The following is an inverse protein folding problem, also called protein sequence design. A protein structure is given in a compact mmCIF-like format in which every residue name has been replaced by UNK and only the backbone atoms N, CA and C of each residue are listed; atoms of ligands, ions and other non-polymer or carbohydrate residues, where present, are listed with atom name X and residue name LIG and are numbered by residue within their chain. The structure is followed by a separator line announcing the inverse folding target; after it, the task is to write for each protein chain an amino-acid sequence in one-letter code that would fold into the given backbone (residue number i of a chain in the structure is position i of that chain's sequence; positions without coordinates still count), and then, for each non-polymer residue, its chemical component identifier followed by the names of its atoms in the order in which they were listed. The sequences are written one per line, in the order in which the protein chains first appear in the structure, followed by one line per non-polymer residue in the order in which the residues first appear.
data_IF_717160533678
#
_entry.id   IF_717160533678
#
_cell.length_a   1.000
_cell.length_b   1.000
_cell.length_c   1.000
_cell.angle_alpha   90.00
_cell.angle_beta   90.00
_cell.angle_gamma   90.00
#
_symmetry.space_group_name_H-M   'P 1'
#
loop_
_entity.id
_entity.type
_entity.pdbx_description
1 polymer ?
#
# COMPACT_ATOMS: atom_id res chain seq x y z
N UNK A 1 -6.03 8.81 -21.51
CA UNK A 1 -4.58 8.61 -21.98
C UNK A 1 -4.00 7.81 -21.19
N UNK A 2 -4.55 7.12 -20.13
CA UNK A 2 -4.37 6.37 -19.05
C UNK A 2 -4.80 5.13 -19.18
N UNK A 3 -6.10 4.94 -19.89
CA UNK A 3 -7.01 3.67 -19.76
C UNK A 3 -6.51 2.80 -20.14
N UNK A 4 -5.45 2.76 -21.16
CA UNK A 4 -4.82 1.41 -21.59
C UNK A 4 -4.27 0.74 -20.09
N UNK A 5 -3.85 1.10 -19.49
CA UNK A 5 -3.39 0.13 -18.25
C UNK A 5 -4.27 -0.59 -17.35
N UNK A 6 -5.87 0.32 -17.33
CA UNK A 6 -6.75 -0.82 -17.16
C UNK A 6 -7.42 -1.35 -17.70
N UNK A 7 -7.31 -1.36 -18.95
CA UNK A 7 -8.30 -2.26 -20.27
C UNK A 7 -6.67 -3.73 -20.77
N UNK A 8 -5.56 -3.37 -20.08
CA UNK A 8 -4.62 -4.12 -20.01
C UNK A 8 -4.77 -4.87 -18.68
N UNK A 9 -5.21 -4.53 -17.52
CA UNK A 9 -5.00 -5.43 -16.44
C UNK A 9 -6.64 -6.22 -16.63
N UNK A 10 -7.63 -5.75 -17.41
CA UNK A 10 -8.89 -6.54 -17.63
C UNK A 10 -8.87 -7.74 -18.60
N UNK A 11 -7.80 -7.27 -19.55
CA UNK A 11 -7.44 -8.15 -20.60
C UNK A 11 -6.75 -9.39 -19.88
N UNK A 12 -5.64 -9.12 -19.08
CA UNK A 12 -5.24 -10.56 -18.32
C UNK A 12 -6.37 -10.89 -17.35
N UNK A 13 -7.00 -10.89 -16.84
CA UNK A 13 -7.78 -11.40 -16.27
C UNK A 13 -9.02 -11.96 -16.84
N UNK A 14 -9.35 -11.37 -18.60
CA UNK A 14 -10.12 -12.44 -19.27
C UNK A 14 -10.35 -13.07 -19.87
N UNK A 15 -8.14 -13.24 -19.75
CA UNK A 15 -7.99 -14.80 -20.15
C UNK A 15 -7.74 -15.95 -19.15
N UNK A 16 -7.68 -15.63 -18.21
CA UNK A 16 -8.28 -16.87 -16.85
C UNK A 16 -9.14 -16.93 -16.14
N UNK A 17 -10.14 -15.70 -16.68
CA UNK A 17 -11.66 -15.64 -15.81
C UNK A 17 -12.61 -16.96 -16.59
N UNK A 18 -12.56 -18.04 -15.54
CA UNK A 18 -13.50 -19.09 -16.35
C UNK A 18 -14.93 -18.53 -15.26
N UNK A 19 -16.17 -18.19 -16.44
CA UNK A 19 -17.49 -17.61 -15.85
C UNK A 19 -18.19 -19.25 -15.87
N UNK A 20 -18.76 -19.31 -14.51
CA UNK A 20 -18.98 -20.64 -14.42
C UNK A 20 -20.80 -20.98 -14.62
N UNK A 21 -20.94 -19.54 -14.38
CA UNK A 21 -22.46 -18.94 -14.63
C UNK A 21 -23.21 -19.17 -16.15
N UNK A 22 -22.20 -18.96 -17.05
CA UNK A 22 -22.13 -18.90 -18.79
C UNK A 22 -21.23 -20.28 -19.19
N UNK A 23 -21.45 -21.24 -18.64
CA UNK A 23 -20.69 -22.05 -18.71
C UNK A 23 -19.17 -21.92 -20.13
N UNK A 24 -18.63 -20.77 -19.75
CA UNK A 24 -17.90 -19.83 -20.29
C UNK A 24 -16.38 -20.19 -19.79
N UNK A 25 -15.71 -21.20 -20.36
CA UNK A 25 -14.37 -21.42 -19.82
C UNK A 25 -13.19 -20.04 -20.22
N UNK A 26 -12.50 -19.57 -19.75
CA UNK A 26 -11.13 -18.65 -20.17
C UNK A 26 -10.84 -19.07 -20.94
N UNK A 27 -9.61 -17.77 -22.14
CA UNK A 27 -8.90 -18.89 -22.44
C UNK A 27 -7.36 -19.60 -22.12
N UNK A 28 -6.96 -19.35 -21.22
CA UNK A 28 -6.14 -20.44 -20.31
C UNK A 28 -7.12 -21.82 -20.22
N UNK A 29 -7.81 -21.94 -19.79
CA UNK A 29 -9.14 -22.95 -19.30
C UNK A 29 -8.87 -23.68 -20.58
N UNK A 30 -9.66 -23.10 -21.76
CA UNK A 30 -10.17 -23.90 -22.80
C UNK A 30 -9.07 -23.93 -23.74
N UNK A 31 -7.55 -23.57 -23.87
CA UNK A 31 -6.53 -23.68 -24.30
C UNK A 31 -6.31 -25.54 -23.58
N UNK A 32 -6.28 -25.18 -22.28
CA UNK A 32 -6.17 -26.44 -21.83
C UNK A 32 -6.52 -27.84 -21.57
N UNK A 33 -7.88 -27.97 -21.77
CA UNK A 33 -8.80 -28.70 -22.44
C UNK A 33 -8.66 -29.32 -23.39
N UNK A 34 -7.79 -28.43 -24.65
CA UNK A 34 -7.78 -28.77 -26.03
C UNK A 34 -6.06 -29.47 -25.90
N UNK A 35 -5.62 -29.05 -25.24
CA UNK A 35 -4.28 -29.66 -25.16
C UNK A 35 -4.52 -31.41 -24.65
N UNK A 36 -4.90 -31.58 -23.83
CA UNK A 36 -5.54 -32.78 -23.30
C UNK A 36 -5.64 -33.68 -24.00
N UNK A 37 -6.41 -33.28 -24.84
CA UNK A 37 -6.99 -33.99 -25.84
C UNK A 37 -6.23 -34.64 -27.08
N UNK A 38 -5.12 -33.78 -27.06
CA UNK A 38 -3.92 -33.49 -28.23
C UNK A 38 -2.75 -34.64 -27.77
N UNK A 39 -2.89 -34.55 -26.39
CA UNK A 39 -1.18 -34.99 -26.01
C UNK A 39 -1.18 -36.09 -25.05
N UNK A 40 -0.14 -37.29 -24.78
CA UNK A 40 0.23 -38.42 -23.88
C UNK A 40 -0.01 -37.80 -22.08
N UNK A 41 -0.41 -38.64 -20.88
CA UNK A 41 -0.28 -38.22 -19.45
C UNK A 41 0.77 -37.36 -19.28
N UNK A 42 1.68 -37.89 -19.99
CA UNK A 42 3.00 -37.83 -19.56
C UNK A 42 3.48 -36.18 -19.70
N UNK A 43 2.85 -36.04 -20.79
CA UNK A 43 3.04 -34.64 -21.04
C UNK A 43 1.96 -33.72 -20.52
N UNK A 44 1.13 -34.55 -20.21
CA UNK A 44 -0.13 -33.50 -19.43
C UNK A 44 0.52 -32.79 -17.84
N UNK A 45 1.13 -34.08 -17.05
CA UNK A 45 1.54 -33.22 -16.23
C UNK A 45 3.08 -32.12 -15.70
N UNK A 46 3.65 -31.99 -17.25
CA UNK A 46 4.69 -31.22 -17.90
C UNK A 46 3.50 -30.05 -17.85
N UNK A 47 2.55 -29.87 -18.53
CA UNK A 47 1.47 -29.00 -19.64
C UNK A 47 1.20 -27.96 -17.85
N UNK A 48 0.26 -28.90 -17.16
CA UNK A 48 -0.09 -28.43 -15.93
C UNK A 48 0.28 -27.14 -14.75
N UNK A 49 1.69 -27.67 -14.59
CA UNK A 49 2.62 -27.07 -14.03
C UNK A 49 3.13 -25.72 -14.91
N UNK A 50 2.87 -25.43 -16.16
CA UNK A 50 3.12 -24.00 -17.28
C UNK A 50 1.73 -23.68 -17.25
N UNK A 51 1.00 -24.04 -17.51
CA UNK A 51 -0.32 -23.60 -17.20
C UNK A 51 -1.11 -22.90 -16.00
N UNK A 52 -0.71 -23.04 -14.84
CA UNK A 52 -0.67 -22.90 -13.71
C UNK A 52 0.46 -21.60 -13.04
N UNK A 53 1.75 -21.65 -13.94
CA UNK A 53 2.92 -20.28 -13.61
C UNK A 53 2.17 -19.47 -15.33
N UNK A 54 1.59 -19.66 -16.13
CA UNK A 54 1.19 -18.89 -16.76
C UNK A 54 -0.33 -18.12 -16.30
N UNK A 55 -0.95 -18.65 -15.41
CA UNK A 55 -1.94 -18.09 -14.78
C UNK A 55 -1.81 -17.09 -13.47
N UNK A 56 -0.77 -17.80 -12.89
CA UNK A 56 0.02 -16.51 -11.85
C UNK A 56 0.56 -15.31 -12.99
N UNK A 57 1.33 -15.56 -13.82
CA UNK A 57 1.98 -14.43 -14.75
C UNK A 57 0.66 -13.58 -15.03
N UNK A 58 -0.77 -14.08 -15.48
CA UNK A 58 -1.60 -12.99 -15.93
C UNK A 58 -2.04 -12.05 -15.05
N UNK A 59 -2.69 -12.56 -13.44
CA UNK A 59 -2.44 -11.93 -12.11
C UNK A 59 -1.61 -10.98 -11.87
N UNK A 60 -0.51 -11.41 -12.04
CA UNK A 60 0.87 -10.44 -11.62
C UNK A 60 0.94 -9.44 -12.41
N UNK A 61 0.58 -9.50 -13.60
CA UNK A 61 1.03 -8.79 -14.74
C UNK A 61 -0.54 -7.69 -14.53
N UNK A 62 -1.51 -8.37 -14.57
CA UNK A 62 -2.71 -7.29 -13.75
C UNK A 62 -2.55 -6.51 -13.06
N UNK A 63 -2.12 -6.92 -11.77
CA UNK A 63 -1.95 -6.62 -10.57
C UNK A 63 -0.91 -5.27 -10.46
N UNK A 64 0.15 -5.46 -11.63
CA UNK A 64 1.21 -4.46 -12.04
C UNK A 64 0.23 -3.64 -12.17
N UNK A 65 -0.21 -3.65 -13.73
CA UNK A 65 -0.98 -2.15 -14.17
C UNK A 65 -1.87 -1.78 -13.50
N UNK A 66 -2.36 -2.00 -12.33
CA UNK A 66 -3.30 -1.26 -11.44
C UNK A 66 -2.45 -0.84 -10.62
N UNK A 67 -1.20 -1.12 -10.10
CA UNK A 67 -0.29 -0.64 -9.23
C UNK A 67 0.53 0.77 -9.64
N UNK A 68 0.51 0.96 -11.31
CA UNK A 68 1.10 2.04 -11.76
C UNK A 68 0.06 2.39 -12.17
N UNK A 69 -0.73 2.29 -12.14
CA UNK A 69 -1.96 3.26 -12.92
C UNK A 69 -2.41 4.16 -11.49
N UNK A 70 -2.36 3.26 -10.03
CA UNK A 70 -2.51 4.08 -8.52
C UNK A 70 -1.40 4.74 -8.54
N UNK A 71 -0.31 4.47 -8.90
CA UNK A 71 1.40 5.56 -8.89
C UNK A 71 0.82 6.74 -9.65
N UNK A 72 0.57 6.80 -10.76
CA UNK A 72 0.06 7.67 -11.99
C UNK A 72 -0.94 8.42 -10.88
N UNK A 73 -1.88 8.41 -10.45
CA UNK A 73 -3.00 8.91 -9.81
C UNK A 73 -2.75 9.81 -8.76
N UNK A 74 -1.63 9.02 -7.95
CA UNK A 74 -0.73 9.84 -6.88
C UNK A 74 0.07 10.95 -7.00
N UNK A 75 0.96 10.95 -8.37
CA UNK A 75 2.23 11.49 -9.04
C UNK A 75 0.91 12.97 -9.93
N UNK A 76 -0.01 12.92 -10.44
CA UNK A 76 -0.84 13.92 -10.51
C UNK A 76 -1.70 14.71 -10.28
N UNK A 77 -2.66 14.11 -9.31
CA UNK A 77 -3.48 14.41 -8.63
C UNK A 77 -3.35 15.33 -7.10
N UNK A 78 -2.19 14.33 -6.85
CA UNK A 78 -2.00 14.28 -4.96
C UNK A 78 -0.55 14.90 -4.71
N UNK A 79 0.11 15.39 -5.66
CA UNK A 79 1.19 16.36 -5.47
C UNK A 79 1.01 17.60 -4.70
N UNK A 80 0.36 18.53 -4.70
CA UNK A 80 0.10 19.11 -3.46
C UNK A 80 -0.76 19.24 -2.46
N UNK A 81 -2.04 18.20 -2.33
CA UNK A 81 -2.31 17.63 -1.20
C UNK A 81 -1.09 17.13 -0.33
N UNK A 82 -0.29 16.01 -0.89
CA UNK A 82 0.54 15.13 -0.20
C UNK A 82 1.99 16.53 0.12
N UNK A 83 2.20 17.79 -0.17
CA UNK A 83 3.07 18.32 0.06
C UNK A 83 3.07 19.16 1.35
N UNK A 84 1.31 19.14 1.77
CA UNK A 84 0.83 20.05 2.79
C UNK A 84 0.87 19.13 3.87
N UNK A 85 0.88 17.61 3.81
CA UNK A 85 1.02 16.51 4.99
C UNK A 85 1.97 17.08 5.92
N UNK A 86 2.01 16.82 7.60
CA UNK A 86 3.10 17.10 8.92
C UNK A 86 3.52 18.44 8.42
N UNK A 87 3.16 19.02 7.66
CA UNK A 87 3.09 20.71 7.84
C UNK A 87 2.83 21.25 8.60
N UNK A 88 2.97 22.97 9.03
CA UNK A 88 1.77 23.75 9.60
C UNK A 88 0.36 23.53 8.88
N UNK A 89 0.40 23.63 7.83
CA UNK A 89 -0.91 23.53 6.73
C UNK A 89 -1.76 22.54 6.93
N UNK A 90 -0.91 21.62 7.64
CA UNK A 90 -1.89 20.23 7.56
C UNK A 90 -2.93 20.21 8.78
N UNK A 91 -2.01 20.78 10.12
CA UNK A 91 -3.38 20.98 11.28
C UNK A 91 -4.88 21.73 10.86
N UNK A 92 -4.59 23.15 10.02
CA UNK A 92 -6.13 23.34 9.85
C UNK A 92 -6.37 22.95 8.50
N UNK A 93 -5.66 21.84 7.73
CA UNK A 93 -6.36 21.53 6.05
C UNK A 93 -6.74 20.18 6.39
N UNK A 94 -7.60 20.25 4.94
CA UNK A 94 -8.55 19.09 4.69
C UNK A 94 -7.99 18.08 3.59
N UNK A 95 -6.49 18.01 3.43
CA UNK A 95 -6.00 17.34 2.79
C UNK A 95 -6.02 16.03 2.58
N UNK A 96 -6.33 15.46 3.74
CA UNK A 96 -6.57 13.74 3.35
C UNK A 96 -8.42 14.00 2.92
N UNK A 97 -8.46 14.22 3.49
CA UNK A 97 -10.44 14.51 3.09
C UNK A 97 -10.82 14.70 1.66
N UNK A 98 -9.37 15.56 1.21
CA UNK A 98 -9.31 16.11 -0.49
C UNK A 98 -9.10 14.58 -1.19
N UNK A 99 -7.91 13.90 -0.59
CA UNK A 99 -7.53 12.93 -1.24
C UNK A 99 -8.52 11.46 -1.44
N UNK A 100 -9.00 11.52 -0.34
CA UNK A 100 -10.19 10.55 -0.16
C UNK A 100 -11.52 10.82 -1.08
N UNK A 101 -11.90 11.91 -0.89
CA UNK A 101 -12.55 12.12 -2.17
C UNK A 101 -12.45 11.99 -3.46
N UNK A 102 -11.19 12.38 -4.09
CA UNK A 102 -10.66 12.26 -5.38
C UNK A 102 -10.63 10.62 -5.37
N UNK A 103 -10.42 10.21 -4.15
CA UNK A 103 -9.70 8.01 -4.69
C UNK A 103 -12.20 7.90 -4.74
N UNK A 104 -12.69 8.35 -4.25
CA UNK A 104 -13.50 7.78 -3.91
C UNK A 104 -14.66 8.19 -5.82
N UNK A 105 -13.96 9.07 -6.73
CA UNK A 105 -14.35 9.39 -7.81
C UNK A 105 -13.53 9.10 -8.64
N UNK A 106 -12.22 8.54 -9.02
CA UNK A 106 -11.60 7.24 -9.22
C UNK A 106 -12.25 5.78 -9.26
N UNK A 107 -12.77 5.34 -8.43
CA UNK A 107 -12.95 4.32 -7.76
C UNK A 107 -14.58 4.03 -8.57
N UNK A 108 -15.37 5.49 -8.55
CA UNK A 108 -16.80 5.26 -9.05
C UNK A 108 -16.51 5.54 -10.71
N UNK A 109 -15.86 5.68 -11.05
CA UNK A 109 -15.62 6.03 -12.36
C UNK A 109 -15.36 4.66 -13.15
N UNK A 110 -14.30 4.09 -12.58
CA UNK A 110 -13.19 2.96 -13.15
C UNK A 110 -14.39 1.87 -12.63
N UNK A 111 -15.03 1.56 -11.00
CA UNK A 111 -15.82 0.54 -11.18
C UNK A 111 -16.66 0.18 -12.54
N UNK A 112 -16.90 0.93 -13.11
CA UNK A 112 -17.77 -0.02 -14.70
C UNK A 112 -17.22 -0.52 -15.43
N UNK A 113 -15.87 -0.08 -15.51
CA UNK A 113 -15.21 -0.54 -16.68
C UNK A 113 -14.08 -1.58 -16.49
N UNK A 114 -13.66 -1.50 -15.05
CA UNK A 114 -13.11 -2.50 -14.23
C UNK A 114 -13.40 -4.06 -14.74
N UNK A 115 -12.66 -5.01 -14.15
CA UNK A 115 -13.41 -6.28 -14.56
C UNK A 115 -13.99 -6.59 -12.78
N UNK A 116 -14.54 -7.28 -12.96
CA UNK A 116 -15.47 -7.64 -11.51
C UNK A 116 -14.89 -7.53 -9.94
N UNK A 117 -14.06 -8.58 -10.35
CA UNK A 117 -12.64 -8.97 -9.46
C UNK A 117 -11.68 -8.25 -9.15
N UNK A 118 -11.60 -7.25 -10.24
CA UNK A 118 -10.12 -6.29 -9.74
C UNK A 118 -10.73 -4.98 -9.28
N UNK A 119 -11.79 -4.46 -8.99
CA UNK A 119 -12.57 -3.57 -8.14
C UNK A 119 -12.32 -3.71 -7.03
N UNK A 120 -12.19 -4.50 -5.92
CA UNK A 120 -11.74 -4.30 -4.63
C UNK A 120 -10.02 -4.22 -4.54
N UNK A 121 -9.16 -5.45 -5.71
CA UNK A 121 -7.73 -5.04 -5.76
C UNK A 121 -7.38 -3.78 -5.92
N UNK A 122 -8.19 -3.20 -6.87
CA UNK A 122 -7.92 -1.53 -7.29
C UNK A 122 -7.88 -0.67 -6.07
N UNK A 123 -8.94 -1.06 -5.07
CA UNK A 123 -8.92 -0.10 -3.86
C UNK A 123 -8.36 -0.33 -2.75
N UNK A 124 -8.10 -1.96 -2.70
CA UNK A 124 -6.54 -2.04 -1.72
C UNK A 124 -5.39 -1.72 -2.17
N UNK A 125 -5.06 -1.47 -3.27
CA UNK A 125 -4.21 -1.12 -4.42
C UNK A 125 -3.67 0.58 -3.72
N UNK A 126 -5.10 1.03 -4.31
CA UNK A 126 -5.15 2.42 -3.77
C UNK A 126 -4.87 2.82 -2.29
N UNK A 127 -5.42 1.79 -1.64
CA UNK A 127 -5.01 1.95 -0.12
C UNK A 127 -3.76 1.89 0.87
N UNK A 128 -3.13 1.12 -0.01
CA UNK A 128 -1.69 0.97 0.14
C UNK A 128 -0.76 2.11 -0.26
N UNK A 129 -1.14 2.49 -1.26
CA UNK A 129 -0.25 3.53 -1.93
C UNK A 129 -0.53 4.89 -1.10
N UNK A 130 -1.82 4.82 -0.99
CA UNK A 130 -2.11 6.49 -0.08
C UNK A 130 -1.41 5.82 1.58
N UNK A 131 -1.02 5.52 1.95
CA UNK A 131 -0.89 4.76 3.22
C UNK A 131 1.41 4.96 3.13
N UNK A 132 1.38 4.08 2.16
CA UNK A 132 3.24 4.48 1.36
C UNK A 132 3.05 6.39 1.58
N UNK A 133 2.11 6.93 0.69
CA UNK A 133 2.61 8.54 0.46
C UNK A 133 2.27 9.25 1.82
N UNK A 134 1.60 8.94 2.33
CA UNK A 134 1.23 9.48 4.04
C UNK A 134 2.31 9.16 5.10
N UNK A 135 2.85 8.23 4.71
CA UNK A 135 3.96 7.79 5.77
C UNK A 135 5.28 8.64 5.29
N UNK A 136 5.23 8.45 4.02
CA UNK A 136 6.54 9.09 3.43
C UNK A 136 6.55 10.46 3.34
N UNK A 137 5.53 11.18 3.90
CA UNK A 137 5.54 12.60 3.95
C UNK A 137 6.14 13.09 5.19
N UNK A 138 6.65 12.54 5.63
CA UNK A 138 7.76 13.25 6.98
C UNK A 138 8.93 13.61 6.34
N UNK A 139 9.23 13.73 5.15
CA UNK A 139 10.12 13.97 4.19
C UNK A 139 9.78 15.48 4.00
N UNK A 140 8.56 15.53 3.91
CA UNK A 140 8.05 16.95 3.26
C UNK A 140 9.10 18.58 3.60
N UNK A 141 9.13 18.88 2.93
CA UNK A 141 9.93 20.25 3.05
C UNK A 141 8.95 21.11 4.34
N UNK A 142 9.60 21.12 5.63
CA UNK A 142 8.72 22.24 6.21
C UNK A 142 8.07 21.26 7.06
N UNK A 143 7.65 19.86 7.61
CA UNK A 143 7.48 18.78 7.75
C UNK A 143 8.34 19.24 9.13
N UNK A 144 7.02 19.54 10.19
CA UNK A 144 7.24 19.08 11.98
C UNK A 144 6.27 19.15 12.54
N UNK A 145 6.51 18.18 13.25
CA UNK A 145 5.51 17.51 14.19
C UNK A 145 6.03 17.92 15.87
N UNK A 146 5.79 19.09 16.03
CA UNK A 146 5.59 19.79 17.74
C UNK A 146 5.14 18.99 18.78
N UNK A 147 6.03 18.42 19.67
CA UNK A 147 5.62 17.94 20.67
C UNK A 147 4.19 18.61 21.35
N UNK A 148 3.93 19.79 21.43
CA UNK A 148 2.76 21.07 21.85
C UNK A 148 2.07 20.54 20.91
N UNK A 149 1.86 20.71 19.57
CA UNK A 149 0.85 20.66 18.91
C UNK A 149 0.14 19.12 18.70
N UNK A 150 -0.88 19.51 18.22
CA UNK A 150 -2.02 18.31 18.31
C UNK A 150 -2.29 17.33 17.19
N UNK A 151 -0.95 16.72 17.34
CA UNK A 151 -0.46 16.01 16.11
C UNK A 151 -1.01 14.62 16.07
N UNK A 152 -1.07 14.02 17.49
CA UNK A 152 -1.25 12.71 17.80
C UNK A 152 -2.93 12.98 17.27
N UNK A 153 -4.10 13.52 17.53
CA UNK A 153 -5.69 14.08 17.42
C UNK A 153 -5.57 14.22 15.67
N UNK A 154 -5.00 15.13 15.06
CA UNK A 154 -4.55 15.13 13.95
C UNK A 154 -4.62 13.67 12.67
N UNK A 155 -3.54 12.93 13.43
CA UNK A 155 -3.15 11.72 12.88
C UNK A 155 -4.47 10.59 12.78
N UNK A 156 -4.96 10.92 14.23
CA UNK A 156 -6.21 9.61 14.06
C UNK A 156 -7.18 10.50 13.37
N UNK A 157 -7.29 11.46 13.28
CA UNK A 157 -8.89 12.01 12.25
C UNK A 157 -8.39 11.80 11.18
N UNK A 158 -7.11 12.11 10.40
CA UNK A 158 -6.74 11.56 9.17
C UNK A 158 -7.01 9.65 8.94
N UNK A 159 -6.84 9.38 10.05
CA UNK A 159 -6.75 7.16 9.84
C UNK A 159 -8.37 6.92 10.08
N UNK A 160 -8.77 7.98 10.71
CA UNK A 160 -10.38 7.57 10.49
C UNK A 160 -11.16 8.07 9.23
N UNK A 161 -10.70 9.06 8.61
CA UNK A 161 -11.37 9.66 7.59
C UNK A 161 -11.13 8.58 6.36
N UNK A 162 -9.50 7.93 6.48
CA UNK A 162 -9.47 6.65 5.43
C UNK A 162 -9.98 5.19 5.85
N UNK A 163 -10.35 5.38 6.83
CA UNK A 163 -10.95 4.02 7.11
C UNK A 163 -12.66 3.86 6.68
N UNK A 164 -13.14 5.57 7.13
CA UNK A 164 -14.46 5.37 6.87
C UNK A 164 -14.76 5.14 5.70
N UNK A 165 -13.88 5.49 4.18
CA UNK A 165 -13.78 5.79 3.10
C UNK A 165 -13.78 3.92 2.77
N UNK A 166 -12.62 3.56 3.56
CA UNK A 166 -12.74 1.91 2.49
C UNK A 166 -13.54 0.92 3.44
N UNK A 167 -13.95 1.55 4.40
CA UNK A 167 -15.36 0.69 5.09
C UNK A 167 -16.64 0.14 3.81
N UNK A 168 -16.57 1.87 3.58
CA UNK A 168 -17.66 1.88 2.31
C UNK A 168 -17.54 1.27 1.33
N UNK A 169 -15.84 1.44 0.75
CA UNK A 169 -15.64 1.30 -0.68
C UNK A 169 -15.60 -0.63 -1.20
N UNK A 170 -14.79 -1.44 -0.04
CA UNK A 170 -14.72 -2.75 0.22
C UNK A 170 -15.72 -3.48 1.11
N UNK A 171 -16.37 -4.66 0.61
CA UNK A 171 -16.80 -5.80 1.19
C UNK A 171 -16.26 -6.41 2.83
N UNK A 172 -14.73 -6.32 2.38
CA UNK A 172 -13.83 -6.27 3.59
C UNK A 172 -12.97 -5.83 3.88
N UNK A 173 -13.38 -4.59 4.59
CA UNK A 173 -11.88 -3.86 5.04
C UNK A 173 -10.70 -4.25 5.82
N UNK A 174 -10.89 -5.26 6.23
CA UNK A 174 -10.01 -6.19 7.44
C UNK A 174 -8.72 -6.23 6.66
N UNK A 175 -7.93 -6.19 5.41
CA UNK A 175 -7.04 -6.00 4.92
C UNK A 175 -6.62 -5.02 5.07
N UNK A 176 -7.31 -3.69 4.65
CA UNK A 176 -6.99 -2.29 4.97
C UNK A 176 -6.33 -1.92 6.34
N UNK A 177 -7.22 -2.40 7.25
CA UNK A 177 -7.15 -2.37 8.64
C UNK A 177 -5.51 -2.46 9.10
N UNK A 178 -5.62 -4.08 8.95
CA UNK A 178 -4.36 -4.66 9.25
C UNK A 178 -2.82 -3.43 8.55
N UNK A 179 -3.28 -3.47 7.29
CA UNK A 179 -1.77 -2.80 7.02
C UNK A 179 -2.09 -1.30 7.41
N UNK A 180 -2.89 -0.66 7.54
CA UNK A 180 -2.47 0.71 8.28
C UNK A 180 -2.33 0.46 9.82
N UNK A 181 -2.18 -0.47 10.12
CA UNK A 181 -1.77 -0.27 11.73
C UNK A 181 -0.59 -0.25 11.65
N UNK A 182 0.39 -0.23 10.65
CA UNK A 182 2.05 1.02 10.32
C UNK A 182 1.55 2.22 11.14
N UNK A 183 0.65 3.11 11.15
CA UNK A 183 0.75 4.33 11.85
C UNK A 183 0.44 4.09 13.19
N UNK A 184 0.17 3.15 14.02
CA UNK A 184 0.35 2.80 15.26
C UNK A 184 1.79 3.06 16.03
N UNK A 185 2.73 2.34 15.28
CA UNK A 185 4.11 2.40 15.80
C UNK A 185 5.08 3.76 14.89
N UNK A 186 4.47 4.15 14.13
CA UNK A 186 4.97 5.48 13.28
C UNK A 186 4.16 6.29 14.69
N UNK A 187 3.09 6.64 14.80
CA UNK A 187 2.82 7.52 15.57
C UNK A 187 3.70 7.45 17.38
N UNK A 188 4.06 6.02 17.52
CA UNK A 188 5.14 5.98 18.98
C UNK A 188 6.21 6.79 18.59
N UNK A 189 6.86 6.47 17.45
CA UNK A 189 8.12 7.00 17.21
C UNK A 189 8.42 8.74 17.09
N UNK A 190 7.23 8.85 17.43
CA UNK A 190 6.74 10.89 17.08
C UNK A 190 6.58 10.73 18.77
N UNK A 191 5.72 10.25 19.83
CA UNK A 191 5.23 10.38 20.72
C UNK A 191 6.02 9.69 21.89
N UNK A 192 7.08 8.62 21.49
CA UNK A 192 7.79 8.47 23.13
C UNK A 192 8.44 9.46 23.31
N UNK A 193 8.90 9.59 24.43
CA UNK A 193 9.69 10.19 25.60
C UNK A 193 11.65 10.35 24.91
N UNK A 194 12.35 10.93 25.24
CA UNK A 194 13.54 10.62 24.32
C UNK A 194 14.34 9.66 24.67
N UNK A 195 14.27 8.68 25.85
CA UNK A 195 15.01 7.99 26.24
C UNK A 195 14.50 6.82 25.70
N UNK A 196 13.14 6.69 25.57
CA UNK A 196 12.23 5.46 24.91
C UNK A 196 12.01 5.34 23.51
N UNK A 197 12.59 6.49 22.99
CA UNK A 197 12.50 6.14 21.56
C UNK A 197 13.21 5.08 21.02
N UNK A 198 14.66 4.73 21.24
CA UNK A 198 15.03 3.53 21.12
C UNK A 198 14.20 2.49 21.07
N UNK A 199 13.54 2.19 22.31
CA UNK A 199 12.72 1.05 22.31
C UNK A 199 11.39 1.02 21.48
N UNK A 200 11.09 1.86 21.31
CA UNK A 200 9.82 1.90 20.20
C UNK A 200 10.22 1.68 19.04
N UNK A 201 11.69 2.23 18.24
CA UNK A 201 12.30 1.84 17.55
C UNK A 201 12.34 0.26 16.92
N UNK A 202 12.86 -0.60 18.57
CA UNK A 202 13.08 -1.97 18.09
C UNK A 202 11.72 -3.08 18.27
N UNK A 203 10.50 -1.85 18.88
CA UNK A 203 9.20 -2.75 18.98
C UNK A 203 8.45 -2.09 17.36
N UNK A 204 9.26 -1.55 16.92
CA UNK A 204 8.48 -1.03 15.37
C UNK A 204 9.10 -2.26 14.34
N UNK A 205 10.86 -2.28 14.32
CA UNK A 205 11.52 -2.95 13.69
C UNK A 205 11.26 -4.41 13.65
N UNK A 206 10.90 -5.26 15.04
CA UNK A 206 10.56 -6.28 14.92
C UNK A 206 9.16 -6.71 14.38
N UNK A 207 8.22 -5.69 14.66
CA UNK A 207 6.80 -5.60 13.81
C UNK A 207 6.66 -5.80 12.63
N UNK A 208 7.84 -4.98 11.60
CA UNK A 208 7.93 -4.48 10.45
C UNK A 208 9.06 -4.94 9.89
N UNK A 209 10.01 -5.95 9.81
CA UNK A 209 11.13 -6.35 9.83
C UNK A 209 11.98 -5.35 8.65
N UNK A 210 11.32 -4.99 7.49
CA UNK A 210 11.75 -4.22 6.35
C UNK A 210 11.73 -3.03 6.11
N UNK A 211 11.64 -2.18 7.60
CA UNK A 211 11.33 -1.13 8.18
C UNK A 211 13.08 -0.05 7.98
N UNK A 212 12.86 0.63 6.97
CA UNK A 212 14.11 1.82 6.54
C UNK A 212 14.53 2.64 7.87
N UNK A 213 15.90 2.31 8.35
CA UNK A 213 16.35 3.32 9.12
C UNK A 213 16.93 4.71 8.68
N UNK A 214 16.83 4.98 7.45
CA UNK A 214 16.57 6.01 6.58
C UNK A 214 15.44 7.00 6.40
N UNK A 215 14.41 5.94 6.65
CA UNK A 215 13.02 6.58 6.96
C UNK A 215 12.76 7.10 8.59
N UNK A 216 12.99 5.70 9.42
CA UNK A 216 12.96 6.45 10.89
C UNK A 216 13.87 7.87 11.14
N UNK A 217 15.00 7.62 10.43
CA UNK A 217 15.76 9.28 10.68
C UNK A 217 15.19 9.89 10.24
N UNK A 218 14.05 10.41 8.89
CA UNK A 218 13.95 11.35 8.63
C UNK A 218 12.15 11.26 10.03
N UNK A 219 11.50 10.53 10.33
CA UNK A 219 10.59 10.34 11.38
C UNK A 219 11.17 11.34 12.66
N UNK A 220 12.44 10.93 13.09
CA UNK A 220 12.90 11.38 14.36
C UNK A 220 13.17 13.16 13.91
N UNK A 221 13.96 13.40 12.82
CA UNK A 221 14.03 14.69 12.69
C UNK A 221 12.91 15.77 12.12
N UNK A 222 11.58 15.16 11.85
CA UNK A 222 10.04 15.90 11.97
C UNK A 222 9.52 16.05 13.55
N UNK A 223 10.16 15.46 14.23
CA UNK A 223 10.41 16.11 15.86
C UNK A 223 10.63 17.04 15.98
N UNK A 224 10.23 18.09 16.64
CA UNK A 224 11.02 19.43 17.35
C UNK A 224 11.78 19.48 18.37
N UNK A 225 11.99 18.60 19.35
CA UNK A 225 12.72 17.65 20.26
C UNK A 225 14.36 16.80 19.67
N UNK A 226 14.28 16.93 18.34
CA UNK A 226 15.41 15.77 17.76
C UNK A 226 17.24 16.44 18.12
N UNK A 227 17.35 15.42 18.30
CA UNK A 227 18.60 15.44 18.33
C UNK A 227 19.81 14.86 17.48
N UNK A 228 20.87 15.19 17.96
CA UNK A 228 22.38 13.95 16.98
C UNK A 228 22.07 12.63 17.90
N UNK A 229 22.00 13.15 19.34
CA UNK A 229 22.02 11.79 20.16
C UNK A 229 21.17 11.28 21.17
N UNK A 230 19.38 11.29 20.27
CA UNK A 230 18.67 10.66 19.78
C UNK A 230 18.68 9.55 18.67
N UNK A 231 19.60 10.00 17.67
CA UNK A 231 19.28 9.22 16.58
C UNK A 231 20.56 8.01 16.72
N UNK A 232 21.68 8.78 17.10
CA UNK A 232 23.09 7.61 17.76
C UNK A 232 22.03 6.62 18.73
N UNK A 233 21.17 7.00 19.42
CA UNK A 233 20.62 5.95 20.73
C UNK A 233 20.09 5.01 19.56
N UNK A 234 19.13 5.32 19.04
CA UNK A 234 18.66 4.36 17.63
C UNK A 234 19.56 3.43 16.46
N UNK A 235 20.57 4.18 16.26
CA UNK A 235 21.77 3.28 15.46
C UNK A 235 22.29 2.18 16.35
N UNK A 236 22.28 2.68 17.27
CA UNK A 236 23.27 1.71 18.35
C UNK A 236 22.32 0.60 18.76
N UNK A 237 21.13 0.95 19.07
CA UNK A 237 19.86 -0.16 19.36
C UNK A 237 19.62 -0.98 17.99
N UNK A 238 19.85 -0.39 16.93
CA UNK A 238 19.75 -1.20 15.52
C UNK A 238 20.62 -2.22 14.76
N UNK A 239 22.27 -1.64 15.79
CA UNK A 239 23.30 -2.60 15.69
C UNK A 239 23.53 -3.46 16.52
N UNK A 240 22.42 -3.58 17.19
CA UNK A 240 22.50 -5.17 18.47
C UNK A 240 21.35 -5.63 18.14
N UNK A 241 20.09 -5.22 17.18
CA UNK A 241 19.14 -6.30 16.99
C UNK A 241 19.48 -7.15 15.92
N UNK A 242 18.85 -8.76 16.16
CA UNK A 242 18.90 -9.92 15.56
C UNK A 242 17.08 -9.78 15.13
N UNK A 243 16.93 -9.59 14.10
CA UNK A 243 15.30 -9.52 13.25
C UNK A 243 15.26 -10.23 12.20
N UNK A 244 14.40 -11.39 12.52
CA UNK A 244 13.72 -12.13 11.75
C UNK A 244 13.31 -11.60 10.80
N UNK A 245 13.78 -12.04 9.08
CA UNK A 245 12.99 -11.35 8.07
C UNK A 245 11.48 -12.67 7.50
N UNK A 246 10.72 -11.57 7.10
CA UNK A 246 9.41 -12.24 7.09
C UNK A 246 9.13 -12.13 5.49
N UNK A 247 7.43 -12.04 5.44
CA UNK A 247 7.01 -11.60 4.06
C UNK A 247 7.49 -9.98 4.02
N UNK A 248 7.31 -9.69 3.04
CA UNK A 248 7.18 -8.01 2.97
C UNK A 248 6.57 -7.59 3.40
N UNK A 249 6.45 -6.03 3.75
CA UNK A 249 5.32 -5.21 4.71
C UNK A 249 5.19 -3.75 3.70
N UNK A 250 4.31 -3.08 4.13
CA UNK A 250 4.39 -1.82 3.54
C UNK A 250 5.20 -0.81 3.82
N UNK A 251 6.09 -1.62 4.77
CA UNK A 251 7.70 -0.96 5.16
C UNK A 251 8.59 -0.48 4.29
N UNK A 252 8.43 -1.89 3.36
CA UNK A 252 9.62 -2.13 2.43
C UNK A 252 9.12 -1.10 1.38
N UNK A 253 7.62 -0.66 0.75
CA UNK A 253 7.63 0.44 0.50
C UNK A 253 8.16 1.74 0.36
N UNK A 254 8.11 2.06 1.80
CA UNK A 254 8.59 3.50 2.05
C UNK A 254 10.35 3.49 2.33
N UNK A 255 10.64 4.21 0.90
CA UNK A 255 11.98 4.30 0.48
C UNK A 255 12.33 5.54 1.39
#
# INVERSE_FOLDING_TARGET
MQDWLVATANDQIACIDDNEDEARLGYLSSFRQRLEAAVTPAHLERADAEVAALRDGYVDLSTWCLTKFAHLIFAVDFGAALADLFTPRWYGGAAVKQMVATLDEYVADYRQVLHHSLVDVFVEILADELLARYLAAVRNRGARLRRADPFRDKLFDDVATVFDFFAAALPNPDAVKQTWRATEPFLRLLDADRDAVPDAFEAFKAAYWDLQLSWVEAVLRARDDFDRAMLNAVKARAARLDVVRGPETIMGRIK
#
